data_IF_785004949332
#
_entry.id   IF_785004949332
#
_cell.length_a   1.000
_cell.length_b   1.000
_cell.length_c   1.000
_cell.angle_alpha   90.00
_cell.angle_beta   90.00
_cell.angle_gamma   90.00
#
_symmetry.space_group_name_H-M   'P 1'
#
loop_
_entity.id
_entity.type
_entity.pdbx_description
1 polymer ?
#
# COMPACT_ATOMS: atom_id res chain seq x y z
N UNK A 1 18.90 -10.68 20.84
CA UNK A 1 17.34 -10.43 20.74
C UNK A 1 18.10 -9.34 19.08
N UNK A 2 18.02 -9.81 18.05
CA UNK A 2 18.33 -8.85 17.19
C UNK A 2 17.38 -7.53 16.65
N UNK A 3 17.65 -6.32 16.32
CA UNK A 3 16.69 -5.22 16.90
C UNK A 3 16.68 -4.80 14.75
N UNK A 4 15.63 -5.08 14.40
CA UNK A 4 15.76 -4.54 12.71
C UNK A 4 15.67 -3.43 12.30
N UNK A 5 16.12 -2.48 12.46
CA UNK A 5 15.83 -0.67 12.54
C UNK A 5 16.47 -0.61 10.72
N UNK A 6 14.65 0.08 9.67
CA UNK A 6 15.36 0.38 8.53
C UNK A 6 14.98 2.24 8.21
N UNK A 7 15.89 2.66 7.70
CA UNK A 7 16.26 4.34 8.03
C UNK A 7 15.83 4.56 6.51
N UNK A 8 14.42 4.99 6.31
CA UNK A 8 13.97 5.36 4.71
C UNK A 8 14.22 7.32 4.76
N UNK A 9 15.03 7.90 4.21
CA UNK A 9 15.16 9.43 3.90
C UNK A 9 13.14 9.82 2.67
N UNK A 10 12.78 10.39 4.06
CA UNK A 10 11.87 10.97 3.15
C UNK A 10 11.44 12.63 2.89
N UNK A 11 11.29 13.20 1.95
CA UNK A 11 10.89 14.80 1.93
C UNK A 11 9.36 15.01 2.29
N UNK A 12 9.33 16.03 2.72
CA UNK A 12 7.32 16.16 3.01
C UNK A 12 6.92 17.47 1.67
N UNK A 13 5.93 17.18 1.15
CA UNK A 13 5.13 18.15 0.72
C UNK A 13 4.07 17.99 0.29
N UNK A 14 2.81 18.71 0.80
CA UNK A 14 1.37 18.60 1.21
C UNK A 14 0.61 18.86 -0.20
N UNK A 15 -0.56 18.74 -0.19
CA UNK A 15 -1.58 19.08 -1.36
C UNK A 15 -3.11 19.00 -0.57
N UNK A 16 -3.86 19.70 -0.51
CA UNK A 16 -5.25 20.19 0.26
C UNK A 16 -5.40 21.63 1.05
N UNK A 17 -4.53 22.42 0.76
CA UNK A 17 -3.74 23.63 1.59
C UNK A 17 -2.58 23.51 1.07
N UNK A 18 -1.61 23.19 0.38
CA UNK A 18 -0.06 23.33 0.32
C UNK A 18 0.40 24.12 -0.90
N UNK A 19 1.00 24.89 -0.96
CA UNK A 19 2.30 25.29 -2.13
C UNK A 19 2.87 24.96 -3.11
N UNK A 20 2.31 25.11 -3.85
CA UNK A 20 2.93 24.18 -5.42
C UNK A 20 4.27 25.02 -5.56
N UNK A 21 5.57 24.46 -6.11
CA UNK A 21 6.61 25.66 -6.62
C UNK A 21 6.01 25.31 -8.25
N UNK A 22 6.01 26.20 -8.98
CA UNK A 22 5.85 26.20 -10.56
C UNK A 22 6.80 26.57 -11.24
N UNK A 23 7.52 25.48 -12.05
CA UNK A 23 9.12 25.93 -13.01
C UNK A 23 8.24 26.52 -14.21
N UNK A 24 8.78 27.57 -14.58
CA UNK A 24 8.93 28.55 -15.72
C UNK A 24 8.33 27.77 -16.79
N UNK A 25 7.72 28.23 -17.79
CA UNK A 25 7.47 27.85 -18.92
C UNK A 25 8.41 27.98 -20.03
N UNK A 26 8.95 26.72 -21.16
CA UNK A 26 9.24 26.86 -21.97
C UNK A 26 10.49 24.92 -22.07
N UNK A 27 9.73 24.45 -20.86
CA UNK A 27 10.81 22.77 -20.76
C UNK A 27 9.39 22.22 -21.42
N UNK A 28 8.87 21.04 -22.01
CA UNK A 28 7.81 20.78 -22.15
C UNK A 28 7.61 19.81 -20.84
N UNK A 29 6.97 19.56 -20.01
CA UNK A 29 6.50 18.62 -18.99
C UNK A 29 7.61 17.27 -19.22
N UNK A 30 8.41 17.07 -18.69
CA UNK A 30 9.26 15.90 -18.92
C UNK A 30 7.52 15.22 -18.62
N UNK A 31 6.62 14.39 -19.07
CA UNK A 31 5.73 13.94 -18.05
C UNK A 31 5.60 12.68 -17.31
N UNK A 32 5.83 13.52 -16.20
CA UNK A 32 6.86 12.95 -15.33
C UNK A 32 6.24 11.65 -14.58
N UNK A 33 7.15 10.80 -15.14
CA UNK A 33 7.38 9.17 -15.05
C UNK A 33 7.66 9.33 -13.18
N UNK A 34 7.00 10.49 -12.80
CA UNK A 34 7.42 10.33 -11.26
C UNK A 34 5.91 9.01 -10.90
N UNK A 35 6.04 8.12 -9.94
CA UNK A 35 6.18 7.55 -9.61
C UNK A 35 6.04 8.06 -8.17
N UNK A 36 5.13 8.81 -8.26
CA UNK A 36 4.26 9.59 -7.10
C UNK A 36 3.89 8.37 -6.38
N UNK A 37 4.40 7.84 -4.91
CA UNK A 37 4.11 6.53 -3.90
C UNK A 37 2.58 6.74 -3.77
N UNK A 38 1.70 5.83 -3.96
CA UNK A 38 0.56 6.24 -3.52
C UNK A 38 0.41 5.86 -2.24
N UNK A 39 0.08 6.82 -1.33
CA UNK A 39 -0.05 7.13 0.29
C UNK A 39 -0.73 6.67 0.66
N UNK A 40 -1.88 6.01 -0.15
CA UNK A 40 -3.34 5.35 0.39
C UNK A 40 -2.79 3.98 0.57
N UNK A 41 -1.90 3.33 -0.76
CA UNK A 41 -1.94 1.94 -0.64
C UNK A 41 -0.50 1.64 0.59
N UNK A 42 0.37 2.51 0.80
CA UNK A 42 1.43 2.47 1.51
C UNK A 42 0.44 2.24 2.91
N UNK A 43 -0.20 3.21 3.04
CA UNK A 43 -1.09 3.10 4.68
C UNK A 43 -1.54 2.24 4.64
N UNK A 44 -2.19 1.49 3.89
CA UNK A 44 -2.88 0.14 3.69
C UNK A 44 -2.21 -0.76 4.02
N UNK A 45 -1.37 -1.38 3.44
CA UNK A 45 -0.05 -1.72 4.05
C UNK A 45 0.61 -2.13 5.20
N UNK A 46 0.40 -0.74 5.98
CA UNK A 46 1.30 -0.70 6.94
C UNK A 46 -0.54 -0.96 7.95
N UNK A 47 -1.40 -0.62 7.73
CA UNK A 47 -2.48 -1.30 8.63
C UNK A 47 -2.87 -2.30 8.55
N UNK A 48 -2.53 -3.10 7.24
CA UNK A 48 -2.58 -4.87 7.11
C UNK A 48 -1.67 -5.40 8.28
N UNK A 49 -0.31 -5.21 8.12
CA UNK A 49 0.70 -5.64 8.97
C UNK A 49 0.29 -5.10 10.06
N UNK A 50 -0.27 -3.93 10.65
CA UNK A 50 -0.19 -3.71 12.17
C UNK A 50 -1.66 -4.46 12.79
N UNK A 51 -2.67 -4.65 11.90
CA UNK A 51 -3.96 -5.04 12.05
C UNK A 51 -3.66 -6.60 12.45
N UNK A 52 -2.86 -7.55 11.75
CA UNK A 52 -2.31 -8.79 11.56
C UNK A 52 -1.58 -9.02 12.96
N UNK A 53 -1.06 -7.97 13.39
CA UNK A 53 0.35 -8.13 14.88
C UNK A 53 -1.19 -8.22 15.89
N UNK A 54 -1.86 -7.43 15.51
CA UNK A 54 -2.55 -6.95 17.03
C UNK A 54 -3.51 -8.13 16.85
N UNK A 55 -4.25 -8.77 16.01
CA UNK A 55 -4.71 -10.01 16.06
C UNK A 55 -3.88 -10.83 16.72
N UNK A 56 -2.85 -11.45 16.12
CA UNK A 56 -1.94 -12.31 16.95
C UNK A 56 -1.52 -12.51 18.19
N UNK A 57 -1.34 -11.01 18.38
CA UNK A 57 -0.87 -10.63 20.15
C UNK A 57 -1.94 -10.67 20.51
N UNK A 58 -3.16 -10.71 20.57
CA UNK A 58 -4.58 -11.32 21.20
C UNK A 58 -5.25 -9.52 21.71
N UNK A 59 -4.68 -8.30 21.01
CA UNK A 59 -5.11 -7.52 21.38
C UNK A 59 -6.78 -6.85 21.33
N UNK A 60 -7.18 -7.65 20.29
CA UNK A 60 -8.39 -7.77 19.97
C UNK A 60 -8.42 -9.24 19.66
N UNK A 61 -9.68 -9.73 20.35
CA UNK A 61 -10.03 -10.98 20.41
C UNK A 61 -10.83 -11.22 18.81
N UNK A 62 -11.57 -10.69 18.67
CA UNK A 62 -12.31 -10.78 17.05
C UNK A 62 -11.73 -9.70 16.23
N UNK A 63 -12.33 -10.13 14.70
CA UNK A 63 -12.49 -9.06 13.81
C UNK A 63 -13.46 -8.15 14.09
N UNK A 64 -14.69 -8.74 14.65
CA UNK A 64 -15.42 -7.41 15.19
C UNK A 64 -15.12 -6.74 16.24
N UNK A 65 -13.97 -6.92 17.34
CA UNK A 65 -13.82 -6.00 18.18
C UNK A 65 -12.26 -4.82 17.34
N UNK A 66 -11.96 -5.54 16.33
CA UNK A 66 -11.00 -5.07 15.36
C UNK A 66 -12.14 -3.80 14.67
N UNK A 67 -13.28 -4.19 13.77
CA UNK A 67 -14.28 -3.00 13.13
C UNK A 67 -14.68 -2.48 14.35
N UNK A 68 -15.26 -2.18 15.24
CA UNK A 68 -15.36 -1.47 15.70
C UNK A 68 -14.71 -0.35 16.66
N UNK A 69 -13.46 -1.08 17.00
CA UNK A 69 -12.25 0.12 17.58
C UNK A 69 -11.84 0.79 16.53
N UNK A 70 -11.38 0.43 14.81
CA UNK A 70 -11.23 0.93 13.51
C UNK A 70 -12.27 1.80 13.52
N UNK A 71 -13.21 2.03 13.69
CA UNK A 71 -15.14 2.24 12.81
C UNK A 71 -15.01 1.84 11.36
N UNK A 72 -14.71 0.64 11.32
CA UNK A 72 -14.85 0.18 10.01
C UNK A 72 -15.29 -0.90 9.61
N UNK A 73 -16.11 -1.42 8.36
CA UNK A 73 -16.83 -2.62 8.16
C UNK A 73 -15.55 -3.67 8.27
N UNK A 74 -16.64 -4.95 8.40
CA UNK A 74 -15.73 -6.41 8.46
C UNK A 74 -15.06 -6.54 6.65
N UNK A 75 -15.59 -6.43 6.15
CA UNK A 75 -15.69 -5.68 4.77
C UNK A 75 -14.30 -5.46 4.46
N UNK A 76 -14.03 -3.98 4.85
CA UNK A 76 -12.96 -3.03 4.68
C UNK A 76 -11.90 -4.10 5.38
N UNK A 77 -12.14 -4.43 6.72
CA UNK A 77 -11.05 -5.15 7.56
C UNK A 77 -10.53 -6.33 6.53
N UNK A 78 -11.44 -7.01 5.56
CA UNK A 78 -10.45 -8.68 5.50
C UNK A 78 -9.64 -8.23 4.05
N UNK A 79 -10.79 -7.28 3.52
CA UNK A 79 -9.42 -6.57 2.54
C UNK A 79 -8.20 -5.79 2.70
N UNK A 80 -8.52 -5.16 3.72
CA UNK A 80 -7.07 -4.88 4.23
C UNK A 80 -6.04 -5.86 4.74
N UNK A 81 -6.57 -6.77 5.61
CA UNK A 81 -5.70 -8.17 5.87
C UNK A 81 -5.40 -8.58 4.56
N UNK A 82 -5.98 -8.74 3.42
CA UNK A 82 -5.77 -9.18 2.48
C UNK A 82 -4.41 -8.73 1.36
N UNK A 83 -3.84 -8.09 1.95
CA UNK A 83 -2.68 -6.97 1.33
C UNK A 83 -1.64 -7.73 2.09
N UNK A 84 -1.58 -8.62 3.18
CA UNK A 84 -0.52 -8.84 3.82
C UNK A 84 -0.57 -10.78 2.56
N UNK A 85 -1.19 -11.02 1.84
CA UNK A 85 -1.09 -12.23 1.50
C UNK A 85 -0.54 -11.80 -0.76
N UNK A 86 -0.19 -10.63 -0.86
CA UNK A 86 0.61 -9.92 -1.82
C UNK A 86 2.13 -9.99 -2.22
N UNK A 87 1.88 -10.80 -3.28
CA UNK A 87 3.74 -10.83 -3.54
C UNK A 87 4.36 -10.29 -3.03
N UNK A 88 5.57 -10.55 -2.75
CA UNK A 88 6.63 -9.58 -1.46
C UNK A 88 7.34 -8.66 -2.75
N UNK A 89 7.45 -8.53 -4.40
CA UNK A 89 7.96 -7.95 -4.83
C UNK A 89 7.09 -6.90 -5.49
N UNK A 90 5.54 -7.25 -5.77
CA UNK A 90 4.51 -6.01 -5.61
C UNK A 90 3.99 -5.23 -4.32
N UNK A 91 4.76 -5.36 -3.06
CA UNK A 91 4.50 -4.78 -2.04
C UNK A 91 5.84 -3.53 -1.69
N UNK A 92 7.22 -4.88 -2.64
CA UNK A 92 7.85 -3.57 -2.73
C UNK A 92 7.94 -2.62 -3.89
N UNK A 93 7.01 -2.73 -5.09
CA UNK A 93 6.94 -1.83 -6.14
C UNK A 93 5.97 -0.92 -5.23
N UNK A 94 5.06 -0.91 -4.23
CA UNK A 94 4.06 -0.10 -3.79
C UNK A 94 4.80 0.74 -2.83
N UNK A 95 5.51 -0.09 -2.01
CA UNK A 95 6.54 0.97 -0.93
C UNK A 95 7.53 2.18 -1.66
N UNK A 96 8.10 1.14 -2.98
CA UNK A 96 8.96 2.28 -3.93
C UNK A 96 8.32 3.26 -4.87
N UNK A 97 6.70 3.22 -4.79
CA UNK A 97 5.81 3.68 -5.89
C UNK A 97 5.90 3.51 -7.56
N UNK A 98 6.79 2.52 -7.44
CA UNK A 98 7.00 1.64 -8.82
C UNK A 98 5.48 0.49 -9.65
N UNK A 99 4.64 1.03 -8.86
CA UNK A 99 3.11 0.17 -8.49
C UNK A 99 2.60 0.34 -10.25
N UNK A 100 2.40 -0.53 -10.70
CA UNK A 100 1.49 -0.75 -12.17
C UNK A 100 0.71 0.86 -11.60
N UNK A 101 0.01 1.33 -12.99
CA UNK A 101 -0.70 2.62 -12.89
C UNK A 101 -2.58 2.02 -12.51
N UNK A 102 -2.31 0.50 -13.07
CA UNK A 102 -3.88 0.16 -13.24
C UNK A 102 -3.53 -0.61 -11.66
N UNK A 103 -2.54 -0.56 -11.10
CA UNK A 103 -2.92 -1.62 -9.73
C UNK A 103 -3.80 -0.72 -8.54
N UNK A 104 -4.94 -0.27 -8.38
CA UNK A 104 -5.82 -0.01 -7.37
C UNK A 104 -5.82 -0.59 -6.26
N UNK A 105 -6.59 0.27 -5.13
CA UNK A 105 -7.28 -0.52 -3.91
C UNK A 105 -8.03 -1.67 -4.35
N UNK A 106 -9.09 -0.87 -4.63
CA UNK A 106 -10.43 -1.65 -5.76
C UNK A 106 -10.02 -2.75 -6.48
N UNK A 107 -8.92 -2.75 -7.08
CA UNK A 107 -8.49 -3.96 -8.24
C UNK A 107 -7.95 -5.25 -7.24
N UNK A 108 -7.21 -5.26 -5.98
CA UNK A 108 -7.23 -5.76 -5.26
C UNK A 108 -8.23 -6.37 -4.34
N UNK A 109 -9.28 -5.92 -4.39
CA UNK A 109 -10.57 -6.10 -3.88
C UNK A 109 -11.37 -6.95 -4.42
N UNK A 110 -11.21 -6.96 -6.00
CA UNK A 110 -12.26 -7.75 -6.79
C UNK A 110 -12.19 -9.27 -7.16
N UNK A 111 -10.86 -9.52 -7.13
CA UNK A 111 -10.32 -10.60 -6.81
C UNK A 111 -8.88 -11.12 -7.41
N UNK A 112 -8.04 -10.84 -6.19
CA UNK A 112 -6.83 -10.94 -6.20
C UNK A 112 -6.31 -12.59 -6.16
N UNK A 113 -5.81 -13.08 -7.25
CA UNK A 113 -5.71 -14.59 -7.00
C UNK A 113 -4.37 -14.95 -5.86
N UNK A 114 -4.05 -16.01 -5.25
CA UNK A 114 -3.52 -16.94 -4.07
C UNK A 114 -2.24 -17.09 -4.40
N UNK A 115 -2.11 -17.13 -5.88
CA UNK A 115 -0.40 -17.76 -6.21
C UNK A 115 -0.14 -16.56 -6.28
N UNK A 116 1.43 -16.43 -6.22
CA UNK A 116 2.05 -15.03 -6.44
C UNK A 116 2.39 -15.15 -7.60
N UNK A 117 2.56 -16.62 -8.79
CA UNK A 117 2.71 -15.82 -10.07
C UNK A 117 1.50 -15.14 -10.93
N UNK A 118 0.18 -15.94 -10.60
CA UNK A 118 -0.55 -15.37 -11.18
C UNK A 118 -1.01 -13.82 -10.52
N UNK A 119 -0.55 -13.43 -9.22
CA UNK A 119 -0.69 -11.88 -8.95
C UNK A 119 0.04 -10.95 -10.46
N UNK A 120 1.54 -11.71 -10.16
CA UNK A 120 2.65 -11.10 -11.12
C UNK A 120 1.75 -11.02 -12.21
N UNK A 121 1.53 -11.90 -12.98
CA UNK A 121 0.98 -11.69 -14.55
C UNK A 121 -0.37 -10.90 -14.12
N UNK A 122 -1.25 -10.99 -13.49
CA UNK A 122 -2.23 -9.65 -13.45
C UNK A 122 -1.59 -8.30 -13.40
N UNK A 123 -0.35 -8.38 -12.33
CA UNK A 123 -0.15 -6.97 -12.59
C UNK A 123 0.94 -6.13 -13.07
N UNK A 124 1.63 -7.45 -13.95
CA UNK A 124 2.79 -7.40 -15.23
C UNK A 124 4.17 -6.95 -14.36
N UNK A 125 3.88 -7.45 -13.26
CA UNK A 125 5.10 -8.15 -12.04
C UNK A 125 5.53 -9.38 -12.06
N UNK A 126 7.19 -9.38 -12.73
CA UNK A 126 8.16 -10.56 -12.36
C UNK A 126 8.23 -11.07 -10.78
N UNK A 127 7.39 -12.30 -10.34
CA UNK A 127 7.41 -12.62 -9.08
C UNK A 127 7.96 -13.68 -9.72
N UNK A 128 8.91 -14.20 -7.86
CA UNK A 128 9.70 -15.53 -7.80
C UNK A 128 8.63 -16.60 -7.57
#
# INVERSE_FOLDING_TARGET
MSELSVFMPMRLKKRGGRKMVLVPEGKAPLASQNASIDTTLVKALVRAHLWQRQLKSGKYQTMQDLCDANKVTAKYVQLILRLNFLAPKLKEAILLGHQPRHMKLADIMQNIPSLWHEQGELFGCEVV
#
